data_IF_059057430706
#
_entry.id   IF_059057430706
#
_cell.length_a   1.000
_cell.length_b   1.000
_cell.length_c   1.000
_cell.angle_alpha   90.00
_cell.angle_beta   90.00
_cell.angle_gamma   90.00
#
_symmetry.space_group_name_H-M   'P 1'
#
loop_
_entity.id
_entity.type
_entity.pdbx_description
1 polymer ?
#
# COMPACT_ATOMS: atom_id res chain seq x y z
N UNK A 1 2.51 7.89 -4.54
CA UNK A 1 2.72 6.06 -4.84
C UNK A 1 1.72 5.86 -5.60
N UNK A 2 1.53 4.89 -6.91
CA UNK A 2 0.19 4.61 -7.49
C UNK A 2 0.22 2.74 -7.51
N UNK A 3 -1.21 2.45 -7.58
CA UNK A 3 -1.73 1.57 -7.45
C UNK A 3 -0.57 -0.20 -7.67
N UNK A 4 -0.04 0.32 -9.16
CA UNK A 4 0.74 -1.10 -9.82
C UNK A 4 2.36 -0.54 -9.48
N UNK A 5 2.68 0.14 -8.72
CA UNK A 5 3.96 0.36 -7.63
C UNK A 5 4.00 -0.20 -6.90
N UNK A 6 2.99 -0.22 -5.78
CA UNK A 6 2.75 -1.47 -4.74
C UNK A 6 3.02 -2.58 -5.14
N UNK A 7 1.88 -2.69 -6.12
CA UNK A 7 1.77 -4.39 -6.58
C UNK A 7 3.62 -4.72 -7.04
N UNK A 8 4.39 -3.95 -8.07
CA UNK A 8 5.84 -4.36 -8.50
C UNK A 8 6.25 -4.88 -7.10
N UNK A 9 6.08 -3.52 -6.24
CA UNK A 9 7.14 -3.57 -5.04
C UNK A 9 7.09 -4.85 -4.05
N UNK A 10 5.45 -5.16 -4.02
CA UNK A 10 5.08 -6.02 -3.04
C UNK A 10 5.64 -7.82 -3.43
N UNK A 11 5.93 -7.64 -5.03
CA UNK A 11 6.00 -8.96 -5.63
C UNK A 11 7.64 -8.89 -5.58
N UNK A 12 8.57 -7.56 -5.91
CA UNK A 12 10.13 -7.63 -6.06
C UNK A 12 10.45 -7.97 -5.05
N UNK A 13 10.04 -7.48 -4.12
CA UNK A 13 10.56 -7.73 -2.64
C UNK A 13 10.36 -8.83 -1.83
N UNK A 14 9.35 -9.32 -1.98
CA UNK A 14 8.93 -11.14 -2.03
C UNK A 14 8.24 -10.92 -0.80
N UNK A 15 7.60 -9.86 -0.80
CA UNK A 15 6.39 -10.04 0.61
C UNK A 15 5.28 -10.70 0.10
N UNK A 16 4.79 -10.90 -0.55
CA UNK A 16 3.62 -11.91 -1.11
C UNK A 16 3.99 -12.78 -2.19
N UNK A 17 3.18 -14.07 -2.16
CA UNK A 17 3.76 -15.32 -2.31
C UNK A 17 2.75 -15.81 -4.01
N UNK A 18 1.96 -14.34 -4.06
CA UNK A 18 1.41 -14.37 -5.19
C UNK A 18 1.03 -12.97 -5.78
N UNK A 19 0.72 -13.02 -7.39
CA UNK A 19 -0.10 -11.90 -7.56
C UNK A 19 -1.39 -11.84 -7.33
N UNK A 20 -2.01 -12.24 -6.61
CA UNK A 20 -3.55 -12.12 -6.53
C UNK A 20 -3.37 -11.71 -4.72
N UNK A 21 -2.58 -12.21 -4.31
CA UNK A 21 -1.66 -11.70 -2.93
C UNK A 21 -1.46 -10.33 -3.21
N UNK A 22 -0.77 -10.14 -3.91
CA UNK A 22 -0.59 -8.49 -4.29
C UNK A 22 -1.27 -7.32 -4.35
N UNK A 23 -2.24 -7.78 -5.23
CA UNK A 23 -3.18 -7.50 -5.86
C UNK A 23 -4.39 -6.47 -4.54
N UNK A 24 -4.52 -7.93 -3.91
CA UNK A 24 -5.53 -7.72 -3.03
C UNK A 24 -4.57 -6.39 -1.41
N UNK A 25 -3.41 -7.10 -1.29
CA UNK A 25 -2.96 -5.70 -0.73
C UNK A 25 -2.93 -4.03 -1.13
N UNK A 26 -2.53 -4.24 -2.48
CA UNK A 26 -2.54 -3.01 -3.11
C UNK A 26 -3.53 -2.26 -3.31
N UNK A 27 -5.00 -3.15 -3.08
CA UNK A 27 -6.66 -2.44 -2.80
C UNK A 27 -6.71 -1.58 -1.84
N UNK A 28 -5.96 -2.10 -0.92
CA UNK A 28 -6.41 -1.59 0.38
C UNK A 28 -5.31 -0.31 1.00
N UNK A 29 -4.24 -0.15 -0.05
CA UNK A 29 -3.79 1.08 -0.17
C UNK A 29 -4.72 2.09 -0.73
N UNK A 30 -5.06 1.60 -2.31
CA UNK A 30 -6.03 2.33 -2.77
C UNK A 30 -7.68 3.16 -2.00
N UNK A 31 -7.78 1.94 -1.49
CA UNK A 31 -8.82 2.40 -0.46
C UNK A 31 -8.66 3.50 0.73
N UNK A 32 -7.39 3.31 1.22
CA UNK A 32 -6.94 3.91 2.09
C UNK A 32 -6.36 5.43 1.27
N UNK A 33 -5.74 5.66 0.26
CA UNK A 33 -5.67 6.87 -0.82
C UNK A 33 -7.52 7.32 -0.50
N UNK A 34 -8.56 6.96 -1.21
CA UNK A 34 -9.52 7.07 -0.89
C UNK A 34 -10.73 7.92 0.00
N UNK A 35 -9.67 7.34 1.34
CA UNK A 35 -10.24 7.83 2.56
C UNK A 35 -11.35 7.03 3.40
N UNK A 36 -10.74 5.54 2.90
CA UNK A 36 -11.44 4.68 3.61
C UNK A 36 -10.71 4.31 4.96
N UNK A 37 -11.27 4.55 6.28
CA UNK A 37 -11.40 3.49 7.45
C UNK A 37 -11.39 2.49 7.30
N UNK A 38 -10.14 1.42 8.28
CA UNK A 38 -10.52 0.22 8.54
C UNK A 38 -10.17 -0.11 10.02
N UNK A 39 -10.86 -1.15 10.53
CA UNK A 39 -10.88 -1.56 11.56
C UNK A 39 -9.18 -2.33 11.73
N UNK A 40 -8.95 -1.99 12.20
CA UNK A 40 -7.62 -2.36 13.04
C UNK A 40 -7.66 -3.81 14.02
N UNK A 41 -8.78 -3.91 14.27
CA UNK A 41 -8.67 -5.41 14.99
C UNK A 41 -9.30 -6.27 13.97
N UNK A 42 -9.65 -6.29 12.84
CA UNK A 42 -9.70 -7.37 11.80
C UNK A 42 -7.92 -7.97 11.50
N UNK A 43 -7.96 -9.23 11.22
CA UNK A 43 -6.16 -10.01 10.98
C UNK A 43 -6.24 -9.67 9.83
N UNK A 44 -6.69 -9.88 8.91
CA UNK A 44 -6.98 -9.49 7.19
C UNK A 44 -6.09 -8.09 7.29
N UNK A 45 -6.95 -6.74 7.79
CA UNK A 45 -6.23 -5.45 8.17
C UNK A 45 -5.09 -5.07 8.44
N UNK A 46 -4.88 -6.45 9.48
CA UNK A 46 -3.67 -6.02 10.28
C UNK A 46 -2.05 -6.55 9.23
N UNK A 47 -2.66 -8.03 8.74
CA UNK A 47 -1.99 -8.89 7.56
C UNK A 47 -1.22 -7.49 6.25
N UNK A 48 -2.29 -7.19 6.07
CA UNK A 48 -2.28 -6.29 4.84
C UNK A 48 -1.39 -5.01 5.21
N UNK A 49 -1.43 -4.45 6.28
CA UNK A 49 -0.56 -3.22 6.75
C UNK A 49 0.57 -3.48 7.28
N UNK A 50 0.97 -4.90 7.92
CA UNK A 50 2.09 -5.23 8.15
C UNK A 50 2.86 -5.72 6.37
N UNK A 51 2.26 -5.92 5.67
CA UNK A 51 3.06 -5.63 4.38
C UNK A 51 3.35 -4.20 3.61
N UNK A 52 1.88 -3.66 3.85
CA UNK A 52 2.35 -1.77 3.08
C UNK A 52 3.71 -1.10 4.24
N UNK A 53 3.95 -1.61 5.32
CA UNK A 53 4.49 -1.06 6.21
C UNK A 53 5.97 -1.31 5.70
N UNK A 54 6.14 -2.53 5.40
CA UNK A 54 7.67 -2.93 5.04
C UNK A 54 8.10 -1.91 3.36
N UNK A 55 6.95 -1.15 2.73
CA UNK A 55 7.65 -0.59 1.48
C UNK A 55 7.05 0.82 2.22
N UNK A 56 7.27 1.48 3.37
CA UNK A 56 6.60 2.76 3.73
C UNK A 56 5.51 3.53 3.82
N UNK A 57 4.51 2.44 3.87
CA UNK A 57 3.39 2.93 3.51
C UNK A 57 2.85 2.41 4.87
N UNK A 58 1.70 2.97 5.79
CA UNK A 58 0.55 3.16 7.11
C UNK A 58 -0.05 3.61 6.69
N UNK A 59 -0.88 2.49 7.01
CA UNK A 59 -2.91 2.77 6.70
C UNK A 59 -3.32 2.94 8.09
N UNK A 60 -2.55 2.83 9.02
CA UNK A 60 -3.20 3.15 10.79
C UNK A 60 -3.23 4.64 10.65
N UNK A 61 -2.18 5.64 9.88
CA UNK A 61 -2.22 6.87 9.81
C UNK A 61 -3.25 7.37 8.70
N UNK A 62 -3.96 8.89 8.80
CA UNK A 62 -4.45 9.23 7.77
C UNK A 62 -3.81 9.16 6.57
N UNK A 63 -4.55 9.39 5.12
CA UNK A 63 -3.82 9.80 4.15
C UNK A 63 -3.06 11.19 4.18
N UNK A 64 -2.41 11.39 4.10
CA UNK A 64 -1.83 13.16 3.72
C UNK A 64 -1.07 12.99 2.25
N UNK A 65 -1.41 13.81 0.85
CA UNK A 65 -1.66 13.72 -0.25
C UNK A 65 0.01 14.34 -0.38
N UNK A 66 0.14 15.06 0.71
CA UNK A 66 1.36 15.64 0.32
C UNK A 66 2.76 15.02 0.57
N UNK A 67 2.65 14.32 1.53
CA UNK A 67 3.39 13.18 1.95
C UNK A 67 3.84 12.25 0.97
N UNK A 68 3.20 11.72 -0.27
CA UNK A 68 3.14 10.69 -0.76
C UNK A 68 3.37 11.15 -2.65
N UNK A 69 3.27 12.22 -2.35
CA UNK A 69 3.31 12.92 -4.01
C UNK A 69 4.68 13.17 -4.18
N UNK A 70 5.32 13.54 -3.10
CA UNK A 70 6.78 14.35 -3.51
C UNK A 70 7.60 12.71 -4.09
N UNK A 71 7.34 11.64 -3.50
CA UNK A 71 7.86 10.43 -4.32
C UNK A 71 7.50 9.84 -5.69
N UNK A 72 6.52 10.40 -6.14
CA UNK A 72 6.55 9.96 -7.68
C UNK A 72 6.83 11.14 -8.46
N UNK A 73 7.02 12.06 -8.58
CA UNK A 73 7.69 13.50 -9.57
C UNK A 73 9.58 13.13 -10.04
N UNK A 74 9.94 11.83 -9.50
CA UNK A 74 11.06 11.49 -10.25
C UNK A 74 10.58 10.41 -11.51
N UNK A 75 9.71 9.95 -12.32
CA UNK A 75 9.70 9.39 -13.13
C UNK A 75 9.40 9.91 -14.88
N UNK A 76 9.61 11.24 -14.89
CA UNK A 76 9.95 11.26 -16.42
C UNK A 76 11.09 11.11 -17.12
N UNK A 77 10.56 10.14 -18.58
CA UNK A 77 11.53 10.02 -19.01
C UNK A 77 10.35 9.21 -20.30
#
# INVERSE_FOLDING_TARGET
>A
MLFKDVVSRLLSDGLVSSVSAAHATASYFQLWKEGETFDLGKSAVQVHRARLRKIGIDIKKPYIEEVYASSDECRGE
#
